data_IF_003309627205
#
_entry.id   IF_003309627205
#
_cell.length_a   1.000
_cell.length_b   1.000
_cell.length_c   1.000
_cell.angle_alpha   90.00
_cell.angle_beta   90.00
_cell.angle_gamma   90.00
#
_symmetry.space_group_name_H-M   'P 1'
#
loop_
_entity.id
_entity.type
_entity.pdbx_description
1 polymer ?
#
# COMPACT_ATOMS: atom_id res chain seq x y z
N UNK A 1 13.17 51.40 -12.82
CA UNK A 1 14.05 50.50 -13.20
C UNK A 1 14.58 49.61 -11.78
N UNK A 2 14.51 50.03 -10.83
CA UNK A 2 15.04 49.44 -9.70
C UNK A 2 14.42 48.27 -8.78
N UNK A 3 13.09 48.31 -8.62
CA UNK A 3 12.14 47.63 -7.75
C UNK A 3 11.61 46.06 -9.14
N UNK A 4 11.94 46.43 -10.46
CA UNK A 4 11.42 45.34 -11.17
C UNK A 4 12.28 43.50 -10.86
N UNK A 5 13.35 44.06 -10.43
CA UNK A 5 14.63 43.11 -10.39
C UNK A 5 14.07 42.70 -8.87
N UNK A 6 14.00 43.58 -8.05
CA UNK A 6 13.33 42.57 -6.56
C UNK A 6 12.30 41.53 -6.68
N UNK A 7 11.48 42.25 -7.47
CA UNK A 7 9.83 41.61 -7.69
C UNK A 7 10.17 40.34 -8.36
N UNK A 8 11.26 39.96 -9.20
CA UNK A 8 11.77 39.09 -9.61
C UNK A 8 12.00 37.87 -8.92
N UNK A 9 12.95 38.76 -7.76
CA UNK A 9 14.14 37.11 -7.32
C UNK A 9 13.07 37.19 -5.71
N UNK A 10 11.70 37.93 -5.90
CA UNK A 10 10.44 37.51 -4.58
C UNK A 10 10.35 36.12 -5.22
N UNK A 11 9.94 36.17 -6.70
CA UNK A 11 8.95 35.31 -7.19
C UNK A 11 9.84 33.98 -7.02
N UNK A 12 11.19 34.10 -7.58
CA UNK A 12 12.19 32.87 -7.65
C UNK A 12 12.29 31.93 -6.39
N UNK A 13 11.98 33.10 -5.23
CA UNK A 13 11.92 32.01 -3.80
C UNK A 13 10.92 31.37 -3.19
N UNK A 14 9.83 32.20 -3.98
CA UNK A 14 8.39 30.79 -3.19
C UNK A 14 8.25 29.68 -4.40
N UNK A 15 8.81 29.49 -5.22
CA UNK A 15 8.85 27.99 -6.07
C UNK A 15 9.82 27.08 -5.21
N UNK A 16 10.76 27.70 -4.11
CA UNK A 16 11.40 26.54 -3.29
C UNK A 16 10.76 25.82 -2.29
N UNK A 17 10.21 26.40 -1.41
CA UNK A 17 9.01 25.60 -0.36
C UNK A 17 7.62 24.81 -0.80
N UNK A 18 7.95 24.22 -2.59
CA UNK A 18 6.81 23.38 -2.84
C UNK A 18 7.47 21.85 -2.48
N UNK A 19 8.33 21.62 -2.49
CA UNK A 19 9.42 20.43 -2.22
C UNK A 19 9.54 19.58 -0.91
N UNK A 20 8.18 19.15 -1.01
CA UNK A 20 8.33 17.66 0.17
C UNK A 20 7.10 17.54 0.85
N UNK A 21 6.04 16.99 -0.03
CA UNK A 21 5.10 16.04 0.17
C UNK A 21 6.06 15.16 0.15
N UNK A 22 5.99 13.80 1.12
CA UNK A 22 6.08 12.45 1.12
C UNK A 22 5.08 11.90 0.80
N UNK A 23 4.33 11.80 -0.51
CA UNK A 23 3.16 11.33 -1.02
C UNK A 23 2.31 10.67 -0.09
N UNK A 24 3.18 9.94 0.99
CA UNK A 24 2.81 8.84 2.08
C UNK A 24 3.76 8.22 2.43
N UNK A 25 3.10 7.24 3.75
CA UNK A 25 5.01 6.30 4.84
C UNK A 25 4.23 5.32 4.17
N UNK A 26 5.28 4.53 4.29
CA UNK A 26 5.68 3.37 4.08
C UNK A 26 5.49 2.29 5.18
N UNK A 27 4.43 1.29 5.58
CA UNK A 27 4.38 0.66 6.70
C UNK A 27 3.99 -0.86 6.20
N UNK A 28 5.54 -2.03 6.68
CA UNK A 28 5.37 -3.17 6.29
C UNK A 28 5.24 -4.23 7.36
N UNK A 29 4.49 -5.04 6.88
CA UNK A 29 3.79 -6.21 7.33
C UNK A 29 4.26 -7.24 6.85
N UNK A 30 4.40 -8.38 7.59
CA UNK A 30 4.68 -9.47 7.27
C UNK A 30 3.74 -11.14 7.71
N UNK A 31 3.41 -11.81 7.19
CA UNK A 31 2.46 -12.97 7.51
C UNK A 31 3.18 -14.21 7.04
N UNK A 32 2.32 -15.40 7.13
CA UNK A 32 2.42 -16.69 6.69
C UNK A 32 1.23 -17.12 6.08
N UNK A 33 1.48 -17.97 5.24
CA UNK A 33 0.35 -18.59 4.46
C UNK A 33 0.38 -19.94 4.72
N UNK A 34 0.80 -21.29 5.52
CA UNK A 34 1.11 -22.16 5.22
C UNK A 34 3.05 -22.43 5.22
N UNK A 35 3.65 -22.78 4.41
CA UNK A 35 5.10 -23.01 3.82
C UNK A 35 5.33 -21.31 3.34
N UNK A 36 4.46 -20.37 3.11
CA UNK A 36 4.72 -19.06 1.94
C UNK A 36 4.93 -17.79 2.77
N UNK A 37 5.56 -17.22 2.53
CA UNK A 37 5.42 -15.95 3.37
C UNK A 37 5.16 -14.77 2.34
N UNK A 38 4.25 -13.93 3.64
CA UNK A 38 3.29 -12.92 2.57
C UNK A 38 4.09 -11.72 2.73
N UNK A 39 4.56 -10.82 2.44
CA UNK A 39 4.75 -9.67 2.57
C UNK A 39 4.02 -8.67 1.87
N UNK A 40 3.64 -7.55 2.68
CA UNK A 40 2.80 -6.28 2.25
C UNK A 40 3.21 -4.94 2.86
N UNK A 41 3.26 -3.93 1.57
CA UNK A 41 3.58 -2.86 2.35
C UNK A 41 2.24 -1.58 1.83
N UNK A 42 2.39 -1.34 2.98
CA UNK A 42 0.84 0.02 3.04
C UNK A 42 1.83 1.26 2.95
N UNK A 43 1.13 1.73 1.66
CA UNK A 43 1.18 3.51 1.36
C UNK A 43 0.55 4.03 2.49
N UNK A 44 0.26 4.55 3.71
CA UNK A 44 -0.40 5.15 4.10
C UNK A 44 -0.47 6.38 3.81
N UNK A 45 -1.41 7.22 3.94
CA UNK A 45 -1.84 8.42 2.85
C UNK A 45 -2.10 8.79 1.51
N UNK A 46 -1.76 6.65 0.78
CA UNK A 46 -2.14 6.89 0.02
C UNK A 46 -2.24 5.06 -0.42
N UNK A 47 -3.32 4.54 -0.33
CA UNK A 47 -3.59 3.48 -0.21
C UNK A 47 -3.57 2.53 -1.54
N UNK A 48 -3.45 3.01 -2.51
CA UNK A 48 -3.63 2.67 -3.64
C UNK A 48 -1.61 2.65 -4.07
N UNK A 49 -0.71 2.87 -3.47
CA UNK A 49 0.45 2.74 -3.12
C UNK A 49 0.45 1.41 -2.85
N UNK A 50 -0.20 1.01 -1.97
CA UNK A 50 0.09 -0.38 -1.25
C UNK A 50 0.65 -1.83 -2.48
N UNK A 51 1.66 -2.77 -1.78
CA UNK A 51 1.78 -3.68 -2.25
C UNK A 51 2.08 -4.77 -1.61
N UNK A 52 1.23 -6.11 -2.19
CA UNK A 52 1.51 -7.48 -1.56
C UNK A 52 2.24 -8.20 -2.10
N UNK A 53 3.14 -8.99 -1.58
CA UNK A 53 3.77 -9.92 -2.11
C UNK A 53 3.81 -11.27 -1.83
N UNK A 54 3.08 -12.60 -2.32
CA UNK A 54 3.41 -14.01 -2.05
C UNK A 54 4.65 -14.35 -2.30
N UNK A 55 5.40 -15.00 -1.86
CA UNK A 55 6.91 -15.56 -1.54
C UNK A 55 6.66 -16.78 -1.97
N UNK A 56 6.49 -17.78 -3.19
CA UNK A 56 6.77 -18.84 -3.22
C UNK A 56 8.15 -19.50 -3.25
N UNK A 57 8.83 -20.66 -3.86
CA UNK A 57 9.58 -20.92 -3.86
C UNK A 57 10.31 -20.85 -5.12
N UNK A 58 9.94 -20.38 -6.26
CA UNK A 58 10.38 -20.43 -7.20
C UNK A 58 10.37 -18.76 -7.60
N UNK A 59 9.71 -18.00 -7.45
CA UNK A 59 9.70 -16.38 -7.84
C UNK A 59 7.84 -16.12 -6.54
N UNK A 60 8.61 -14.77 -6.45
CA UNK A 60 6.85 -13.70 -5.84
C UNK A 60 6.27 -13.61 -6.62
N UNK A 61 4.80 -14.00 -6.47
CA UNK A 61 3.29 -13.38 -6.92
C UNK A 61 3.13 -11.83 -6.50
N UNK A 62 3.06 -11.29 -7.04
CA UNK A 62 2.55 -9.66 -6.73
C UNK A 62 1.23 -9.81 -6.81
N UNK A 63 0.76 -8.63 -5.70
CA UNK A 63 -0.46 -8.44 -5.99
C UNK A 63 -0.67 -6.90 -5.76
N UNK A 64 -1.98 -6.18 -6.69
CA UNK A 64 -2.08 -4.84 -6.62
C UNK A 64 -3.61 -4.70 -5.88
N UNK A 65 -3.95 -3.38 -5.78
CA UNK A 65 -4.94 -3.26 -5.29
C UNK A 65 -5.87 -3.18 -6.42
N UNK A 66 -7.43 -3.47 -6.18
CA UNK A 66 -8.24 -3.54 -7.25
C UNK A 66 -8.58 -2.05 -7.30
N UNK A 67 -8.78 -1.55 -6.54
CA UNK A 67 -9.52 -0.30 -6.37
C UNK A 67 -8.41 0.89 -5.37
N UNK A 68 -8.09 2.11 -5.53
CA UNK A 68 -7.05 2.85 -4.39
C UNK A 68 -7.77 3.46 -3.31
N UNK A 69 -9.28 2.92 -2.98
CA UNK A 69 -9.93 2.96 -1.71
C UNK A 69 -10.51 1.67 -1.42
N UNK A 70 -10.94 2.24 0.28
CA UNK A 70 -11.19 0.88 0.93
C UNK A 70 -12.67 1.03 0.44
N UNK A 71 -13.34 -0.65 0.13
CA UNK A 71 -15.09 -0.60 0.09
C UNK A 71 -16.11 -0.37 1.69
N UNK A 72 -17.03 0.00 1.20
CA UNK A 72 -17.84 0.10 2.42
C UNK A 72 -18.08 -0.89 3.68
N UNK A 73 -17.05 -1.74 3.40
CA UNK A 73 -16.84 -2.97 4.89
C UNK A 73 -15.61 -2.76 5.40
N UNK A 74 -14.52 -1.53 4.93
CA UNK A 74 -13.53 -1.41 4.85
C UNK A 74 -12.87 -2.21 4.85
N UNK A 75 -13.07 -3.28 3.70
CA UNK A 75 -12.09 -3.55 2.99
C UNK A 75 -11.66 -3.43 1.36
N UNK A 76 -9.82 -3.99 1.31
CA UNK A 76 -9.38 -3.62 0.52
C UNK A 76 -8.97 -5.71 -0.39
N UNK A 77 -9.31 -5.40 -1.47
CA UNK A 77 -8.90 -6.33 -2.33
C UNK A 77 -7.66 -6.41 -3.26
N UNK A 78 -6.86 -7.41 -3.09
CA UNK A 78 -5.31 -7.20 -3.54
C UNK A 78 -5.35 -8.56 -4.84
N UNK A 79 -5.51 -8.04 -6.06
CA UNK A 79 -5.46 -9.17 -7.55
C UNK A 79 -3.86 -9.62 -7.81
N UNK A 80 -3.78 -10.60 -8.31
CA UNK A 80 -2.68 -11.46 -8.84
C UNK A 80 -2.24 -10.97 -10.22
N UNK A 81 -1.06 -10.14 -9.86
CA UNK A 81 -0.86 -9.76 -11.26
C UNK A 81 0.19 -10.71 -12.12
N UNK A 82 -0.41 -10.81 -13.27
CA UNK A 82 0.13 -11.40 -14.54
C UNK A 82 0.59 -12.73 -14.29
N UNK A 83 -0.40 -13.50 -13.72
CA UNK A 83 0.05 -15.05 -13.00
C UNK A 83 -1.01 -16.02 -13.70
N UNK A 84 -2.40 -15.40 -14.71
CA UNK A 84 -2.49 -16.35 -15.30
C UNK A 84 -4.28 -17.21 -14.32
N UNK A 85 -3.93 -16.66 -12.87
CA UNK A 85 -4.60 -17.24 -11.80
C UNK A 85 -5.38 -15.95 -11.38
N UNK A 86 -6.68 -16.39 -10.92
CA UNK A 86 -7.12 -15.30 -10.18
C UNK A 86 -7.49 -15.34 -8.65
N UNK A 87 -5.87 -15.56 -8.44
CA UNK A 87 -5.93 -15.76 -6.80
C UNK A 87 -5.95 -13.93 -6.45
N UNK A 88 -6.22 -13.65 -5.05
CA UNK A 88 -6.80 -12.56 -4.74
C UNK A 88 -6.60 -12.46 -3.39
N UNK A 89 -6.12 -11.40 -2.66
CA UNK A 89 -6.13 -10.84 -0.93
C UNK A 89 -7.20 -10.29 -0.67
N UNK A 90 -8.22 -10.65 0.56
CA UNK A 90 -8.93 -9.45 1.08
C UNK A 90 -8.51 -9.13 1.97
N UNK A 91 -8.20 -7.75 2.53
CA UNK A 91 -7.81 -7.63 3.59
C UNK A 91 -8.98 -6.60 4.48
N UNK A 92 -8.85 -7.08 5.73
CA UNK A 92 -9.89 -6.46 6.42
C UNK A 92 -9.62 -4.61 7.19
N UNK A 93 -10.51 -3.88 7.66
CA UNK A 93 -10.23 -2.97 8.61
C UNK A 93 -9.14 -1.91 7.73
N UNK A 94 -9.56 -1.76 6.24
CA UNK A 94 -8.19 -1.00 5.84
C UNK A 94 -8.71 0.82 5.92
N UNK A 95 -8.00 1.38 5.73
CA UNK A 95 -8.30 2.91 5.93
C UNK A 95 -6.87 3.78 5.06
N UNK A 96 -7.62 4.66 4.70
CA UNK A 96 -6.81 5.59 3.34
C UNK A 96 -5.59 6.50 4.42
N UNK A 97 -5.79 6.77 5.47
CA UNK A 97 -4.98 7.50 6.28
C UNK A 97 -5.31 6.86 7.54
N UNK A 98 -4.14 6.27 8.37
CA UNK A 98 -4.41 6.00 9.72
C UNK A 98 -3.39 6.63 10.34
N UNK A 99 -4.00 7.76 11.46
CA UNK A 99 -3.14 8.29 12.68
C UNK A 99 -2.10 7.49 13.01
N UNK A 100 -2.17 6.20 13.22
CA UNK A 100 -1.33 5.18 13.62
C UNK A 100 -1.58 4.28 12.95
N UNK A 101 -0.84 3.39 12.29
CA UNK A 101 -1.01 2.18 11.35
C UNK A 101 -1.01 1.05 12.50
N UNK A 102 -1.73 0.10 12.11
CA UNK A 102 -2.29 -1.16 12.57
C UNK A 102 -0.98 -2.24 13.37
N UNK A 103 -0.89 -2.88 14.20
CA UNK A 103 0.17 -3.94 14.82
C UNK A 103 -0.60 -5.04 14.16
N UNK A 104 -1.22 -4.96 13.02
CA UNK A 104 -1.57 -6.62 12.53
C UNK A 104 -3.06 -6.03 11.60
N UNK A 105 -3.05 -6.31 10.66
CA UNK A 105 -3.86 -6.37 9.88
C UNK A 105 -4.45 -8.21 9.62
N UNK A 106 -5.90 -7.89 9.35
CA UNK A 106 -6.64 -8.95 9.56
C UNK A 106 -6.82 -9.86 7.79
N UNK A 107 -7.29 -10.24 7.47
CA UNK A 107 -7.65 -10.83 5.93
C UNK A 107 -7.53 -12.48 5.44
N UNK A 108 -7.96 -12.67 4.05
CA UNK A 108 -8.17 -13.64 3.68
C UNK A 108 -7.70 -13.60 1.85
N UNK A 109 -7.48 -15.07 1.90
CA UNK A 109 -6.38 -15.21 1.08
C UNK A 109 -7.37 -16.21 -0.29
N UNK A 110 -7.78 -15.64 -1.22
CA UNK A 110 -8.54 -17.00 -2.05
C UNK A 110 -8.10 -17.40 -3.25
N UNK A 111 -7.76 -18.94 -3.67
CA UNK A 111 -7.33 -19.54 -4.62
C UNK A 111 -8.22 -20.23 -4.83
N UNK A 112 -7.98 -20.79 -6.04
CA UNK A 112 -8.74 -21.77 -6.78
C UNK A 112 -10.19 -22.14 -5.87
N UNK A 113 -10.96 -21.33 -5.75
CA UNK A 113 -12.66 -21.71 -4.92
C UNK A 113 -11.96 -21.85 -3.15
N UNK A 114 -10.57 -21.74 -2.74
CA UNK A 114 -10.62 -21.76 -1.24
C UNK A 114 -10.51 -20.51 -0.86
N UNK A 115 -10.97 -20.34 0.19
CA UNK A 115 -10.56 -19.41 1.30
C UNK A 115 -9.63 -19.63 2.53
N UNK A 116 -8.75 -18.77 2.97
CA UNK A 116 -7.28 -19.08 4.08
C UNK A 116 -7.64 -18.07 4.45
N UNK A 117 -7.70 -17.86 6.03
CA UNK A 117 -7.45 -16.89 6.93
C UNK A 117 -6.13 -16.45 6.85
N UNK A 118 -5.61 -14.82 7.03
CA UNK A 118 -4.69 -14.23 7.33
C UNK A 118 -4.31 -13.49 8.33
N UNK A 119 -3.21 -13.42 8.92
CA UNK A 119 -2.81 -12.09 9.59
C UNK A 119 -1.26 -11.90 9.50
N UNK A 120 -1.55 -10.70 9.70
CA UNK A 120 -0.16 -9.39 8.97
C UNK A 120 0.35 -8.78 10.13
N UNK A 121 1.64 -8.61 10.59
CA UNK A 121 1.85 -8.34 11.67
C UNK A 121 2.77 -7.20 11.06
N UNK A 122 2.88 -6.15 11.91
CA UNK A 122 4.05 -4.66 11.58
C UNK A 122 5.12 -5.54 11.75
N UNK A 123 6.25 -5.40 11.03
CA UNK A 123 7.39 -4.80 11.18
C UNK A 123 8.30 -3.72 12.04
N UNK A 124 8.72 -4.08 12.72
CA UNK A 124 9.76 -2.99 13.70
C UNK A 124 10.79 -1.95 12.81
#
# INVERSE_FOLDING_TARGET
>A
MKYRFLLIFCLTLVSFYGYGQKAYEAVYYKGRLGDKIIRFVLGNGYIGASELKLYLQKKPILFYPEMGVPDQKKQIRFEAFRTGRKDYFILDHMEDVYEQSPSSISGKYCSGGKIRKIQLYRLR
#
